data_IF_198256981904
#
_entry.id   IF_198256981904
#
_cell.length_a   1.000
_cell.length_b   1.000
_cell.length_c   1.000
_cell.angle_alpha   90.00
_cell.angle_beta   90.00
_cell.angle_gamma   90.00
#
_symmetry.space_group_name_H-M   'P 1'
#
loop_
_entity.id
_entity.type
_entity.pdbx_description
1 polymer ?
#
# COMPACT_ATOMS: atom_id res chain seq x y z
N UNK A 1 -0.90 25.13 -3.53
CA UNK A 1 -1.46 23.55 -3.32
C UNK A 1 -0.57 22.65 -2.50
N UNK A 2 -0.78 22.24 -1.75
CA UNK A 2 -0.59 21.26 -0.87
C UNK A 2 0.51 20.28 -0.63
N UNK A 3 1.71 20.33 -0.49
CA UNK A 3 2.49 20.03 -1.00
C UNK A 3 2.62 18.24 -0.04
N UNK A 4 1.84 17.97 0.59
CA UNK A 4 1.68 17.17 1.91
C UNK A 4 1.25 15.56 1.58
N UNK A 5 0.43 15.66 0.03
CA UNK A 5 0.03 14.21 -0.21
C UNK A 5 0.27 13.59 -1.67
N UNK A 6 1.15 14.48 -2.16
CA UNK A 6 1.78 13.79 -4.08
C UNK A 6 2.15 12.16 -3.49
N UNK A 7 1.68 11.18 -3.99
CA UNK A 7 2.37 9.93 -4.03
C UNK A 7 1.95 8.95 -2.59
N UNK A 8 1.04 9.79 -2.07
CA UNK A 8 0.24 9.01 -0.84
C UNK A 8 -0.79 8.25 -1.16
N UNK A 9 -1.26 6.70 -0.86
CA UNK A 9 -2.31 5.95 -1.02
C UNK A 9 -2.81 5.61 0.41
N UNK A 10 -3.75 6.11 1.00
CA UNK A 10 -4.13 5.69 2.07
C UNK A 10 -5.29 4.73 2.32
N UNK A 11 -5.01 3.56 3.23
CA UNK A 11 -5.90 2.57 3.74
C UNK A 11 -5.93 2.46 4.91
N UNK A 12 -7.49 3.14 5.30
CA UNK A 12 -8.45 3.24 6.55
C UNK A 12 -8.53 1.80 7.29
N UNK A 13 -7.96 2.02 8.21
CA UNK A 13 -8.18 0.66 9.26
C UNK A 13 -9.77 0.50 8.97
N UNK A 14 -10.44 -0.88 8.99
CA UNK A 14 -11.60 -1.16 9.22
C UNK A 14 -12.23 -0.51 10.87
N UNK A 15 -13.54 0.05 10.53
CA UNK A 15 -14.23 0.37 11.63
C UNK A 15 -14.27 -0.96 13.46
N UNK A 16 -13.53 -0.70 14.16
CA UNK A 16 -13.70 -1.54 15.37
C UNK A 16 -12.36 -2.27 15.30
N UNK A 17 -11.55 -2.07 14.33
CA UNK A 17 -9.98 -2.29 14.34
C UNK A 17 -8.91 -1.81 14.75
N UNK A 18 -7.86 -2.54 16.24
CA UNK A 18 -6.83 -1.33 16.13
C UNK A 18 -6.17 -0.80 15.03
N UNK A 19 -6.07 -2.10 13.92
CA UNK A 19 -4.80 -1.87 12.83
C UNK A 19 -5.24 -2.44 11.50
N UNK A 20 -4.68 -1.58 10.21
CA UNK A 20 -5.41 -2.12 8.64
C UNK A 20 -4.97 -3.98 8.62
N UNK A 21 -6.13 -4.58 9.01
CA UNK A 21 -5.59 -6.29 8.76
C UNK A 21 -4.77 -6.49 7.07
N UNK A 22 -3.90 -6.71 7.15
CA UNK A 22 -2.41 -6.83 5.92
C UNK A 22 -3.54 -8.05 5.35
N UNK A 23 -4.01 -9.17 5.37
CA UNK A 23 -4.25 -10.07 4.62
C UNK A 23 -5.38 -9.77 3.83
N UNK A 24 -6.67 -9.02 3.96
CA UNK A 24 -7.27 -8.80 2.68
C UNK A 24 -6.66 -7.50 2.27
N UNK A 25 -5.80 -6.68 2.32
CA UNK A 25 -4.97 -5.46 2.01
C UNK A 25 -4.30 -6.34 0.95
N UNK A 26 -3.62 -7.60 1.03
CA UNK A 26 -2.46 -8.59 0.57
C UNK A 26 -3.54 -9.04 -1.08
N UNK A 27 -4.57 -9.73 -0.39
CA UNK A 27 -5.37 -10.03 -1.31
C UNK A 27 -6.11 -9.27 -2.16
N UNK A 28 -6.48 -7.98 -2.32
CA UNK A 28 -6.98 -6.50 -2.76
C UNK A 28 -5.83 -6.96 -4.18
N UNK A 29 -4.47 -5.92 -3.29
CA UNK A 29 -3.42 -5.83 -4.34
C UNK A 29 -3.04 -6.97 -4.93
N UNK A 30 -2.86 -8.29 -4.73
CA UNK A 30 -2.87 -9.46 -5.37
C UNK A 30 -3.69 -9.81 -6.70
N UNK A 31 -5.01 -9.43 -6.29
CA UNK A 31 -5.91 -9.63 -7.32
C UNK A 31 -5.75 -8.35 -8.52
N UNK A 32 -6.04 -7.53 -7.81
CA UNK A 32 -5.40 -5.84 -8.79
C UNK A 32 -4.46 -5.69 -9.48
N UNK A 33 -3.65 -5.95 -9.06
CA UNK A 33 -2.19 -5.28 -9.15
C UNK A 33 -1.01 -6.60 -9.57
N UNK A 34 -1.52 -8.00 -9.68
CA UNK A 34 -1.07 -9.30 -10.07
C UNK A 34 0.51 -8.79 -9.04
N UNK A 35 0.78 -8.58 -8.14
CA UNK A 35 1.68 -8.40 -7.43
C UNK A 35 1.51 -9.72 -6.28
N UNK A 36 3.17 -10.07 -5.46
CA UNK A 36 3.05 -10.41 -4.32
C UNK A 36 3.96 -9.17 -3.32
N UNK A 37 3.00 -9.60 -1.99
CA UNK A 37 3.65 -8.89 -0.84
C UNK A 37 4.80 -9.94 -0.32
N UNK A 38 6.15 -9.37 -0.28
CA UNK A 38 6.57 -9.25 0.50
C UNK A 38 6.92 -8.84 2.09
N UNK A 39 7.12 -10.11 3.03
CA UNK A 39 7.23 -9.46 4.72
C UNK A 39 8.54 -9.52 4.83
N UNK A 40 9.48 -8.53 5.42
CA UNK A 40 10.38 -8.64 5.60
C UNK A 40 10.90 -7.82 7.19
N UNK A 41 11.67 -8.30 8.15
CA UNK A 41 11.84 -7.60 9.34
C UNK A 41 13.53 -7.69 8.63
N UNK A 42 14.21 -6.26 9.31
CA UNK A 42 15.38 -5.20 9.57
C UNK A 42 16.28 -6.51 10.63
N UNK A 43 15.75 -6.75 11.84
CA UNK A 43 16.12 -7.99 12.76
C UNK A 43 14.87 -8.58 13.47
N UNK A 44 15.47 -9.98 14.27
CA UNK A 44 15.02 -10.55 14.30
C UNK A 44 13.68 -10.64 15.33
N UNK A 45 13.27 -9.32 15.54
CA UNK A 45 12.49 -8.91 16.50
C UNK A 45 11.68 -7.56 16.62
N UNK A 46 12.45 -7.41 14.65
CA UNK A 46 12.04 -6.12 14.12
C UNK A 46 10.48 -6.29 13.92
N UNK A 47 9.89 -4.77 13.69
CA UNK A 47 8.46 -4.65 12.78
C UNK A 47 8.58 -5.46 11.38
N UNK A 48 7.45 -5.94 10.79
CA UNK A 48 7.88 -6.27 9.56
C UNK A 48 7.44 -5.20 8.98
N UNK A 49 8.19 -5.12 7.46
CA UNK A 49 8.35 -4.01 6.87
C UNK A 49 6.92 -4.75 5.46
N UNK A 50 6.32 -4.50 5.08
CA UNK A 50 5.83 -4.63 3.95
C UNK A 50 5.89 -4.10 2.48
N UNK A 51 6.29 -4.78 1.55
CA UNK A 51 6.45 -4.05 0.29
C UNK A 51 6.36 -4.74 -0.91
N UNK A 52 5.86 -4.63 -2.09
CA UNK A 52 6.02 -4.78 -3.30
C UNK A 52 6.77 -4.60 -4.01
N UNK A 53 7.03 -5.53 -5.48
CA UNK A 53 6.99 -4.93 -6.56
C UNK A 53 6.32 -5.05 -7.44
N UNK A 54 6.34 -3.54 -8.28
CA UNK A 54 5.39 -3.01 -9.44
C UNK A 54 6.32 -2.13 -10.33
N UNK A 55 6.10 -3.06 -11.45
CA UNK A 55 6.63 -2.39 -13.02
C UNK A 55 8.26 -2.46 -12.20
N UNK A 56 9.25 -3.07 -11.56
CA UNK A 56 10.04 -3.03 -11.38
C UNK A 56 10.44 -2.10 -10.01
N UNK A 57 9.74 -1.13 -9.59
CA UNK A 57 9.79 -0.43 -8.25
C UNK A 57 9.50 -1.13 -7.00
N UNK A 58 9.70 -0.90 -6.30
CA UNK A 58 9.52 -1.47 -5.33
C UNK A 58 8.84 0.02 -4.43
N UNK A 59 7.36 -0.22 -4.15
CA UNK A 59 6.65 0.37 -3.30
C UNK A 59 6.40 -0.64 -1.61
N UNK A 60 6.91 0.18 -0.54
CA UNK A 60 6.30 0.04 0.78
C UNK A 60 4.74 0.33 1.11
N UNK A 61 4.78 -0.73 1.99
CA UNK A 61 3.00 -0.47 2.79
C UNK A 61 3.68 -0.13 4.42
N UNK A 62 3.37 0.91 4.50
CA UNK A 62 3.74 1.48 5.63
C UNK A 62 2.22 1.56 6.71
N UNK A 63 2.43 0.53 7.96
CA UNK A 63 1.29 0.99 9.01
C UNK A 63 2.20 2.55 10.12
N UNK A 64 0.16 2.98 10.11
CA UNK A 64 0.88 3.91 10.85
C UNK A 64 0.52 3.63 12.03
N UNK A 65 0.92 4.91 12.67
CA UNK A 65 0.27 4.68 14.41
C UNK A 65 -1.51 4.60 14.45
N UNK A 66 -1.89 5.54 13.88
CA UNK A 66 -3.65 5.37 14.36
C UNK A 66 -3.75 4.04 13.46
N UNK A 67 -3.13 3.15 12.96
CA UNK A 67 -3.56 1.98 12.52
C UNK A 67 -4.14 1.90 10.71
N UNK A 68 -3.83 2.96 10.27
CA UNK A 68 -4.41 2.60 8.89
C UNK A 68 -2.87 2.34 8.09
N UNK A 69 -3.30 1.72 6.86
CA UNK A 69 -1.94 1.61 6.39
C UNK A 69 -1.54 2.96 5.05
N UNK A 70 -0.67 2.79 4.41
CA UNK A 70 -0.24 3.77 3.40
C UNK A 70 1.05 3.41 2.29
N UNK A 71 0.75 3.60 1.03
CA UNK A 71 1.76 3.80 0.09
C UNK A 71 2.76 4.56 0.16
N UNK A 72 3.52 4.47 0.33
CA UNK A 72 4.81 5.61 -0.42
C UNK A 72 5.34 5.69 -1.73
N UNK A 73 4.67 6.55 -2.48
CA UNK A 73 5.28 7.03 -4.11
C UNK A 73 5.88 7.71 -4.31
N UNK A 74 6.05 8.84 -3.15
CA UNK A 74 6.97 9.71 -3.50
C UNK A 74 8.11 9.46 -4.69
N UNK A 75 9.05 8.63 -4.06
CA UNK A 75 10.09 8.24 -4.71
C UNK A 75 9.98 7.29 -6.42
N UNK A 76 8.33 6.77 -6.43
CA UNK A 76 8.16 5.98 -7.35
C UNK A 76 8.24 6.85 -8.66
N UNK A 77 8.30 6.33 -10.03
CA UNK A 77 8.40 7.08 -11.29
C UNK A 77 7.47 7.36 -11.70
N UNK A 78 6.85 8.74 -12.27
CA UNK A 78 5.91 9.15 -12.48
C UNK A 78 5.02 8.76 -12.85
N UNK A 79 5.24 7.67 -14.49
CA UNK A 79 4.40 6.84 -15.07
C UNK A 79 3.79 5.39 -14.52
N UNK A 80 4.69 5.07 -13.44
CA UNK A 80 4.50 3.76 -13.01
C UNK A 80 3.90 4.70 -11.45
N UNK A 81 3.64 5.63 -10.95
CA UNK A 81 2.90 5.95 -10.20
C UNK A 81 1.30 6.14 -10.50
N UNK A 82 1.44 6.87 -11.67
CA UNK A 82 -0.13 6.98 -12.37
C UNK A 82 -0.43 5.57 -12.79
N UNK A 83 0.02 4.80 -13.04
CA UNK A 83 -0.25 3.08 -13.77
C UNK A 83 -0.96 2.58 -12.30
N UNK A 84 -0.17 2.37 -11.60
CA UNK A 84 -0.71 1.92 -10.21
C UNK A 84 -2.06 2.36 -9.43
N UNK A 85 -1.58 3.77 -10.02
CA UNK A 85 -3.16 4.65 -8.79
C UNK A 85 -3.99 4.37 -10.12
N UNK A 86 -4.32 3.97 -11.14
CA UNK A 86 -5.66 3.89 -11.98
C UNK A 86 -5.91 2.19 -12.09
N UNK A 87 -4.52 1.80 -11.49
CA UNK A 87 -5.53 -0.01 -11.31
C UNK A 87 -6.02 0.24 -9.86
N UNK A 88 -5.59 1.09 -8.85
CA UNK A 88 -6.43 0.90 -7.81
C UNK A 88 -7.71 1.33 -7.87
N UNK A 89 -7.91 2.57 -8.83
CA UNK A 89 -9.22 3.53 -9.17
C UNK A 89 -10.29 2.61 -9.60
N UNK A 90 -9.65 1.72 -10.52
CA UNK A 90 -10.61 1.30 -11.52
C UNK A 90 -10.98 -0.32 -11.04
N UNK A 91 -10.24 -0.43 -9.74
CA UNK A 91 -10.64 -2.14 -9.29
C UNK A 91 -11.57 -2.14 -7.96
N UNK A 92 -12.68 -2.93 -8.20
CA UNK A 92 -13.95 -3.32 -7.22
C UNK A 92 -13.45 -3.93 -5.67
N UNK A 93 -12.22 -3.93 -5.87
CA UNK A 93 -11.66 -4.81 -4.79
C UNK A 93 -11.05 -3.18 -3.55
N UNK A 94 -11.17 -1.85 -3.93
CA UNK A 94 -10.91 -1.04 -3.44
C UNK A 94 -11.92 0.24 -3.85
N UNK A 95 -13.52 0.16 -4.61
CA UNK A 95 -14.68 0.59 -4.64
C UNK A 95 -15.01 0.44 -3.38
N UNK A 96 -15.36 1.86 -2.59
CA UNK A 96 -16.35 2.07 -1.25
C UNK A 96 -15.15 2.17 -0.15
N UNK A 97 -14.20 2.77 0.25
CA UNK A 97 -13.45 2.58 1.29
C UNK A 97 -12.92 4.05 1.68
#
# INVERSE_FOLDING_TARGET
MDRRAFGVVNFPRPRGKTRMPMEPLTKALQSTLGVRIQAKRKWLFGRKHHSFLFMGEQVQICLLENGDATFDLGLVDDEIRETLLEHLRTSLEFEGR
#
